data_IF_060176509476
#
_entry.id   IF_060176509476
#
_cell.length_a   1.000
_cell.length_b   1.000
_cell.length_c   1.000
_cell.angle_alpha   90.00
_cell.angle_beta   90.00
_cell.angle_gamma   90.00
#
_symmetry.space_group_name_H-M   'P 1'
#
loop_
_entity.id
_entity.type
_entity.pdbx_description
1 polymer ?
#
# COMPACT_ATOMS: atom_id res chain seq x y z
N UNK A 1 -26.08 15.02 -0.73
CA UNK A 1 -25.58 13.80 0.14
C UNK A 1 -27.44 13.25 -0.31
N UNK A 2 -26.91 11.89 -1.07
CA UNK A 2 -28.19 10.79 -1.26
C UNK A 2 -28.47 10.31 -0.46
N UNK A 3 -29.63 10.89 0.36
CA UNK A 3 -30.93 10.15 1.67
C UNK A 3 -31.37 8.82 1.42
N UNK A 4 -30.46 8.16 1.71
CA UNK A 4 -31.35 6.21 1.68
C UNK A 4 -32.56 6.53 2.61
N UNK A 5 -33.67 6.12 2.15
CA UNK A 5 -34.68 5.92 2.98
C UNK A 5 -34.94 4.38 3.31
N UNK A 6 -35.89 4.25 4.44
CA UNK A 6 -35.87 2.60 4.91
C UNK A 6 -36.97 2.33 4.07
N UNK A 7 -37.67 0.99 3.93
CA UNK A 7 -38.83 0.64 3.23
C UNK A 7 -39.76 0.41 4.71
N UNK A 8 -41.18 -0.30 4.26
CA UNK A 8 -42.01 -0.42 5.37
C UNK A 8 -41.58 -1.08 6.22
N UNK A 9 -40.80 -2.67 6.14
CA UNK A 9 -40.04 -3.31 6.97
C UNK A 9 -38.95 -3.06 7.56
N UNK A 10 -38.41 -1.71 7.82
CA UNK A 10 -36.97 -1.06 8.31
C UNK A 10 -35.67 -1.57 7.78
N UNK A 11 -35.90 -2.32 6.56
CA UNK A 11 -34.64 -2.55 5.56
C UNK A 11 -34.33 -1.38 4.60
N UNK A 12 -33.22 -1.20 4.28
CA UNK A 12 -32.49 -0.24 3.05
C UNK A 12 -32.63 -1.49 1.62
N UNK A 13 -32.67 -1.10 0.69
CA UNK A 13 -32.96 -1.41 -0.65
C UNK A 13 -32.20 -0.43 -1.16
N UNK A 14 -30.65 -0.67 -1.99
CA UNK A 14 -29.78 -0.25 -2.32
C UNK A 14 -28.98 -1.22 -3.60
N UNK A 15 -29.36 -0.68 -4.81
CA UNK A 15 -28.96 -1.35 -5.88
C UNK A 15 -29.15 -2.71 -5.99
N UNK A 16 -30.47 -2.74 -5.52
CA UNK A 16 -31.26 -4.36 -5.62
C UNK A 16 -30.79 -5.10 -4.80
N UNK A 17 -29.99 -4.83 -3.52
CA UNK A 17 -29.88 -5.69 -2.43
C UNK A 17 -30.23 -4.96 -1.13
N UNK A 18 -30.76 -5.84 -0.26
CA UNK A 18 -31.21 -5.58 0.79
C UNK A 18 -30.49 -5.49 1.88
N UNK A 19 -29.91 -4.75 3.07
CA UNK A 19 -29.37 -4.12 3.85
C UNK A 19 -30.37 -3.77 5.21
N UNK A 20 -29.60 -4.21 6.29
CA UNK A 20 -30.30 -4.18 7.81
C UNK A 20 -29.76 -2.51 8.05
N UNK A 21 -28.59 -2.38 7.61
CA UNK A 21 -28.14 -0.91 8.47
C UNK A 21 -27.53 0.11 7.00
N UNK A 22 -27.39 0.84 7.06
CA UNK A 22 -26.74 1.57 6.02
C UNK A 22 -25.20 1.93 5.96
N UNK A 23 -24.95 1.97 7.65
CA UNK A 23 -23.49 2.44 8.02
C UNK A 23 -23.05 1.27 8.85
N UNK A 24 -22.00 0.40 8.83
CA UNK A 24 -21.79 -0.63 9.65
C UNK A 24 -20.10 -0.96 9.80
N UNK A 25 -19.65 -1.94 10.40
CA UNK A 25 -18.10 -2.65 10.10
C UNK A 25 -17.89 -3.31 9.13
N UNK A 26 -17.08 -3.01 8.85
CA UNK A 26 -15.77 -3.81 7.67
C UNK A 26 -16.36 -5.06 7.42
N UNK A 27 -16.61 -5.71 8.71
CA UNK A 27 -16.93 -6.66 8.79
C UNK A 27 -18.48 -7.41 8.11
N UNK A 28 -18.95 -6.41 8.28
CA UNK A 28 -20.79 -6.37 8.24
C UNK A 28 -20.89 -6.02 7.16
N UNK A 29 -20.10 -4.83 6.31
CA UNK A 29 -20.10 -5.18 4.90
C UNK A 29 -19.82 -5.84 3.95
N UNK A 30 -18.53 -6.71 4.23
CA UNK A 30 -18.63 -7.95 3.99
C UNK A 30 -19.13 -9.30 3.77
N UNK A 31 -20.23 -9.25 4.44
CA UNK A 31 -20.81 -9.66 5.25
C UNK A 31 -22.34 -9.76 4.63
N UNK A 32 -22.67 -8.17 4.28
CA UNK A 32 -23.70 -7.87 3.23
C UNK A 32 -25.20 -7.39 4.40
N UNK A 33 -24.65 -7.42 5.67
CA UNK A 33 -25.43 -6.37 6.55
C UNK A 33 -25.91 -5.40 6.51
N UNK A 34 -24.48 -4.72 6.17
CA UNK A 34 -24.17 -3.26 5.99
C UNK A 34 -24.07 -2.42 4.50
N UNK A 35 -24.63 -1.40 4.30
CA UNK A 35 -24.12 -1.59 2.38
C UNK A 35 -22.48 -0.73 2.51
N UNK A 36 -22.62 0.09 3.28
CA UNK A 36 -21.34 1.14 3.08
C UNK A 36 -20.66 1.36 4.88
N UNK A 37 -19.43 1.23 4.96
CA UNK A 37 -18.66 1.75 6.54
C UNK A 37 -19.01 3.10 6.59
N UNK A 38 -18.61 3.63 7.96
CA UNK A 38 -18.84 5.01 8.20
C UNK A 38 -17.89 6.15 7.84
N UNK A 39 -16.54 5.24 7.11
CA UNK A 39 -15.79 6.13 5.90
C UNK A 39 -16.41 5.86 4.40
N UNK A 40 -17.03 5.59 4.54
CA UNK A 40 -17.33 5.27 3.16
C UNK A 40 -17.54 3.73 1.74
N UNK A 41 -17.07 3.17 2.44
CA UNK A 41 -16.38 2.26 1.77
C UNK A 41 -17.31 0.84 1.59
N UNK A 42 -17.55 0.28 0.33
CA UNK A 42 -18.75 -0.27 0.01
C UNK A 42 -18.16 -1.87 -0.18
N UNK A 43 -18.56 -2.93 -0.28
CA UNK A 43 -17.73 -4.44 -0.08
C UNK A 43 -17.37 -4.43 -0.98
N UNK A 44 -17.11 -3.85 -2.51
CA UNK A 44 -16.22 -4.19 -3.54
C UNK A 44 -15.31 -3.33 -3.22
N UNK A 45 -14.56 -2.32 -2.52
CA UNK A 45 -13.43 -1.72 -2.24
C UNK A 45 -12.61 -2.20 -1.01
N UNK A 46 -13.57 -3.44 -0.02
CA UNK A 46 -12.76 -4.35 1.13
C UNK A 46 -12.56 -5.04 0.63
N UNK A 47 -11.71 -5.90 1.01
CA UNK A 47 -10.73 -7.44 0.41
C UNK A 47 -10.49 -7.91 2.21
N UNK A 48 -10.30 -9.42 1.92
CA UNK A 48 -9.63 -9.96 3.12
C UNK A 48 -8.05 -10.04 2.86
N UNK A 49 -7.38 -10.09 3.78
CA UNK A 49 -6.23 -10.10 3.89
C UNK A 49 -5.40 -11.83 4.44
N UNK A 50 -4.54 -12.31 4.03
CA UNK A 50 -4.31 -12.87 4.53
C UNK A 50 -4.07 -13.31 6.16
N UNK A 51 -3.95 -12.31 6.80
CA UNK A 51 -3.78 -12.23 8.18
C UNK A 51 -5.61 -12.56 8.86
N UNK A 52 -6.66 -12.92 7.85
CA UNK A 52 -8.05 -12.98 7.88
C UNK A 52 -8.69 -11.11 8.38
N UNK A 53 -7.80 -10.42 8.42
CA UNK A 53 -8.63 -8.86 8.21
C UNK A 53 -9.28 -8.50 7.34
N UNK A 54 -9.97 -7.47 7.66
CA UNK A 54 -10.72 -6.93 6.30
C UNK A 54 -10.27 -5.34 6.24
N UNK A 55 -9.58 -5.09 5.09
CA UNK A 55 -8.77 -4.15 4.94
C UNK A 55 -9.21 -3.48 3.85
N UNK A 56 -8.83 -2.04 2.97
CA UNK A 56 -9.06 -1.08 2.25
C UNK A 56 -8.09 -1.84 0.98
N UNK A 57 -8.77 -2.52 -0.67
CA UNK A 57 -8.39 -2.69 -1.04
C UNK A 57 -7.33 -2.00 -2.22
N UNK A 58 -7.61 -0.99 -2.13
CA UNK A 58 -7.36 0.91 -2.26
C UNK A 58 -5.55 0.60 -1.85
N UNK A 59 -5.64 0.63 -0.27
CA UNK A 59 -4.38 0.95 0.42
C UNK A 59 -3.50 -0.94 0.48
N UNK A 60 -4.21 -1.27 0.47
CA UNK A 60 -3.53 -2.59 0.35
C UNK A 60 -2.58 -2.53 -0.63
N UNK A 61 -3.24 -2.24 -2.41
CA UNK A 61 -2.40 -1.95 -3.67
C UNK A 61 -1.87 -1.09 -3.45
N UNK A 62 -1.86 0.57 -2.83
CA UNK A 62 -1.10 1.24 -2.90
C UNK A 62 0.34 1.06 -1.90
N UNK A 63 0.26 0.44 -0.77
CA UNK A 63 1.05 -0.29 0.07
C UNK A 63 2.25 -0.99 -0.46
N UNK A 64 1.62 -2.04 -2.02
CA UNK A 64 2.81 -2.83 -2.76
C UNK A 64 3.35 -2.19 -3.36
N UNK A 65 2.85 -1.05 -4.28
CA UNK A 65 3.42 -0.15 -5.00
C UNK A 65 4.70 0.43 -4.60
N UNK A 66 4.42 1.32 -3.33
CA UNK A 66 5.08 2.20 -3.12
C UNK A 66 5.91 1.62 -1.99
N UNK A 67 6.48 0.19 -1.59
CA UNK A 67 7.54 0.10 -0.82
C UNK A 67 8.05 1.35 -0.14
N UNK A 68 7.62 2.07 1.18
CA UNK A 68 8.11 3.44 1.43
C UNK A 68 9.88 2.91 2.18
N UNK A 69 8.90 1.97 3.09
CA UNK A 69 10.29 1.72 4.10
C UNK A 69 11.16 1.11 3.25
N UNK A 70 11.40 0.00 2.32
CA UNK A 70 12.29 -0.32 1.18
C UNK A 70 13.21 0.76 0.56
N UNK A 71 12.50 1.78 -0.07
CA UNK A 71 12.73 3.17 -0.45
C UNK A 71 13.51 3.76 0.42
N UNK A 72 13.04 3.97 1.84
CA UNK A 72 14.12 4.73 2.51
C UNK A 72 14.78 3.75 2.93
N UNK A 73 15.73 2.94 2.60
CA UNK A 73 16.96 1.60 2.94
C UNK A 73 16.45 0.95 4.19
N UNK A 74 15.25 0.69 4.79
CA UNK A 74 15.03 0.11 5.71
C UNK A 74 14.22 -1.06 5.00
N UNK A 75 14.41 -2.46 5.96
CA UNK A 75 13.59 -3.55 5.96
C UNK A 75 13.87 -4.65 7.19
N UNK A 76 13.55 -5.74 6.68
CA UNK A 76 13.89 -6.50 7.92
C UNK A 76 14.70 -7.98 7.20
N UNK A 77 15.47 -8.53 8.30
CA UNK A 77 16.39 -9.61 8.47
C UNK A 77 16.14 -10.90 9.12
N UNK A 78 15.82 -12.42 8.06
CA UNK A 78 14.96 -13.59 8.62
C UNK A 78 16.35 -13.62 10.73
N UNK A 79 15.51 -14.13 11.55
CA UNK A 79 16.52 -13.95 12.74
C UNK A 79 16.43 -12.91 13.36
N UNK A 80 16.48 -11.57 12.58
CA UNK A 80 16.62 -10.70 13.27
C UNK A 80 15.31 -9.66 13.74
N UNK A 81 15.15 -9.60 14.84
CA UNK A 81 13.95 -8.26 15.33
C UNK A 81 14.05 -6.90 15.22
N UNK A 82 13.16 -6.29 14.71
CA UNK A 82 13.22 -5.37 14.32
C UNK A 82 13.59 -4.60 13.17
N UNK A 83 14.08 -3.08 12.75
CA UNK A 83 14.11 -2.69 11.53
C UNK A 83 15.70 -2.70 11.18
N UNK A 84 16.23 -3.39 10.36
CA UNK A 84 17.64 -3.59 9.50
C UNK A 84 17.42 -2.28 8.63
N UNK A 85 18.73 -1.32 8.40
CA UNK A 85 18.95 -0.39 7.35
C UNK A 85 19.94 -1.62 6.40
N UNK A 86 19.13 -1.13 5.05
CA UNK A 86 19.37 -2.27 3.74
C UNK A 86 20.12 -1.60 2.95
N UNK A 87 20.39 -0.66 3.11
CA UNK A 87 21.49 0.66 2.05
C UNK A 87 22.31 1.53 3.09
N UNK A 88 23.68 0.96 2.91
CA UNK A 88 24.30 1.81 3.03
C UNK A 88 24.21 2.89 1.31
N UNK A 89 24.06 4.43 1.56
CA UNK A 89 24.08 5.65 0.55
C UNK A 89 25.73 4.98 -0.15
N UNK A 90 26.02 4.72 -1.16
CA UNK A 90 26.55 5.14 -1.74
C UNK A 90 26.82 6.16 -2.72
N UNK A 91 26.85 7.04 -1.60
CA UNK A 91 27.42 8.63 -2.11
C UNK A 91 28.18 8.15 -3.10
N UNK A 92 27.87 8.65 -5.11
CA UNK A 92 28.56 8.51 -5.68
C UNK A 92 29.83 9.93 -5.55
N UNK A 93 30.49 9.83 -4.67
CA UNK A 93 31.57 10.58 -4.97
C UNK A 93 32.45 10.03 -6.38
N UNK A 94 31.78 11.54 -7.03
CA UNK A 94 32.18 11.84 -8.19
C UNK A 94 33.76 11.93 -8.00
N UNK A 95 34.61 10.65 -8.40
CA UNK A 95 36.01 11.04 -8.60
C UNK A 95 36.34 10.62 -10.27
N UNK A 96 35.95 12.00 -10.90
CA UNK A 96 36.51 12.16 -12.31
C UNK A 96 38.00 11.74 -12.03
N UNK A 97 38.89 10.23 -12.19
CA UNK A 97 40.40 10.32 -12.09
C UNK A 97 40.61 10.08 -13.26
N UNK A 98 41.20 12.01 -14.01
CA UNK A 98 41.74 11.86 -15.11
C UNK A 98 42.94 11.47 -15.01
N UNK A 99 43.39 11.20 -16.15
CA UNK A 99 44.70 9.90 -15.95
C UNK A 99 45.42 11.23 -16.23
N UNK A 100 46.65 11.68 -15.73
CA UNK A 100 47.75 12.14 -15.43
C UNK A 100 48.67 12.04 -16.83
N UNK A 101 48.93 13.25 -17.18
CA UNK A 101 49.47 13.07 -18.51
C UNK A 101 50.79 11.81 -18.64
N UNK A 102 51.42 11.94 -17.68
CA UNK A 102 51.96 10.63 -17.75
C UNK A 102 51.91 9.57 -17.99
N UNK A 103 50.58 8.78 -17.68
CA UNK A 103 49.69 7.58 -17.76
C UNK A 103 49.27 7.35 -19.32
N UNK A 104 48.79 8.78 -20.52
CA UNK A 104 49.09 8.77 -21.41
C UNK A 104 50.46 8.45 -22.77
N UNK A 105 51.29 9.40 -22.01
CA UNK A 105 52.12 8.86 -22.55
C UNK A 105 53.23 7.02 -22.60
N UNK A 106 52.66 6.56 -21.61
CA UNK A 106 53.22 5.28 -21.86
C UNK A 106 51.77 4.74 -22.49
N UNK A 107 50.35 5.09 -22.55
CA UNK A 107 50.04 4.14 -23.49
C UNK A 107 49.95 4.00 -25.28
N UNK A 108 50.82 4.92 -25.25
CA UNK A 108 50.72 5.40 -26.77
C UNK A 108 52.73 5.54 -26.63
N UNK A 109 53.11 4.88 -26.93
CA UNK A 109 54.53 5.15 -27.37
C UNK A 109 54.65 4.79 -29.34
N UNK A 110 55.58 6.12 -29.45
CA UNK A 110 55.55 6.74 -30.48
C UNK A 110 56.46 5.49 -31.33
#
# INVERSE_FOLDING_TARGET
MTRYKKNSSGHYLIHGHKYEMLEGSRAQVVHGTAYKTSGGLKKHELMMNKNGRVVSRKKHMTAKKEKRLIKAGYGTKKGKFGYVKIGKSRKHRGGSHKLSPADLAEAYPQ
#
